data_IF_502927372296
#
_entry.id   IF_502927372296
#
_cell.length_a   1.000
_cell.length_b   1.000
_cell.length_c   1.000
_cell.angle_alpha   90.00
_cell.angle_beta   90.00
_cell.angle_gamma   90.00
#
_symmetry.space_group_name_H-M   'P 1'
#
loop_
_entity.id
_entity.type
_entity.pdbx_description
1 polymer ?
#
# COMPACT_ATOMS: atom_id res chain seq x y z
N UNK A 1 -64.80 9.48 55.60
CA UNK A 1 -63.38 8.80 55.76
C UNK A 1 -62.43 8.51 54.95
N UNK A 2 -63.08 7.47 54.45
CA UNK A 2 -62.42 6.44 53.12
C UNK A 2 -61.76 7.04 52.17
N UNK A 3 -62.19 8.43 51.53
CA UNK A 3 -61.98 8.99 50.27
C UNK A 3 -60.27 9.84 50.58
N UNK A 4 -60.25 10.42 51.65
CA UNK A 4 -59.19 10.91 51.94
C UNK A 4 -57.99 10.33 51.94
N UNK A 5 -58.01 9.11 52.61
CA UNK A 5 -57.37 7.98 53.06
C UNK A 5 -56.48 7.45 51.79
N UNK A 6 -57.23 6.95 50.82
CA UNK A 6 -56.99 6.59 49.23
C UNK A 6 -56.41 7.94 48.75
N UNK A 7 -56.64 8.84 48.98
CA UNK A 7 -55.76 10.14 48.20
C UNK A 7 -54.68 10.14 48.38
N UNK A 8 -54.55 10.32 49.69
CA UNK A 8 -52.98 10.00 50.47
C UNK A 8 -52.05 9.16 49.82
N UNK A 9 -52.34 7.48 50.08
CA UNK A 9 -51.78 6.69 49.70
C UNK A 9 -51.49 6.95 48.06
N UNK A 10 -52.31 7.21 47.14
CA UNK A 10 -51.89 7.62 45.37
C UNK A 10 -50.90 8.51 45.56
N UNK A 11 -50.83 9.47 46.60
CA UNK A 11 -49.86 11.34 46.66
C UNK A 11 -48.42 10.34 46.75
N UNK A 12 -48.53 9.51 47.79
CA UNK A 12 -47.36 8.78 48.58
C UNK A 12 -46.72 8.25 47.46
N UNK A 13 -47.47 7.24 46.54
CA UNK A 13 -46.73 6.07 45.71
C UNK A 13 -46.34 6.72 44.33
N UNK A 14 -47.14 8.68 43.76
CA UNK A 14 -46.55 8.96 42.91
C UNK A 14 -44.91 9.55 43.33
N UNK A 15 -44.70 9.67 44.56
CA UNK A 15 -43.40 10.41 44.94
C UNK A 15 -42.61 9.40 44.97
N UNK A 16 -42.77 8.21 45.07
CA UNK A 16 -42.06 7.14 45.08
C UNK A 16 -41.75 6.64 43.74
N UNK A 17 -42.22 7.00 42.44
CA UNK A 17 -41.94 6.72 41.44
C UNK A 17 -41.25 8.10 40.53
N UNK A 18 -41.25 9.19 41.06
CA UNK A 18 -40.05 10.40 40.91
C UNK A 18 -38.53 10.10 41.19
N UNK A 19 -38.52 9.32 42.34
CA UNK A 19 -37.22 9.00 42.86
C UNK A 19 -36.42 8.09 42.19
N UNK A 20 -36.68 7.07 41.41
CA UNK A 20 -36.13 6.02 40.64
C UNK A 20 -35.41 6.67 39.27
N UNK A 21 -35.06 7.78 38.65
CA UNK A 21 -35.13 8.39 37.58
C UNK A 21 -33.84 8.97 38.32
N UNK A 22 -32.89 8.57 38.98
CA UNK A 22 -31.88 9.54 39.16
C UNK A 22 -30.39 8.82 39.23
N UNK A 23 -30.07 7.85 38.91
CA UNK A 23 -28.85 7.08 38.81
C UNK A 23 -28.37 7.39 37.47
N UNK A 24 -27.87 8.23 37.24
CA UNK A 24 -26.98 8.36 36.45
C UNK A 24 -25.82 7.68 36.64
N UNK A 25 -25.89 6.45 35.73
CA UNK A 25 -24.55 5.67 35.20
C UNK A 25 -23.89 6.23 34.69
N UNK A 26 -23.11 7.26 35.53
CA UNK A 26 -21.65 7.86 34.47
C UNK A 26 -20.86 6.48 33.76
N UNK A 27 -21.62 6.10 32.55
CA UNK A 27 -20.60 5.76 31.48
C UNK A 27 -19.82 6.50 31.43
N UNK A 28 -18.45 6.36 32.36
CA UNK A 28 -17.59 7.10 31.67
C UNK A 28 -17.14 6.62 30.44
N UNK A 29 -17.75 7.32 28.82
CA UNK A 29 -17.52 6.99 28.05
C UNK A 29 -15.94 7.76 28.18
N UNK A 30 -14.87 7.35 28.28
CA UNK A 30 -13.75 7.69 27.67
C UNK A 30 -13.84 8.78 26.76
N UNK A 31 -13.83 9.48 26.66
CA UNK A 31 -13.48 10.34 25.65
C UNK A 31 -12.04 10.04 24.62
N UNK A 32 -12.07 9.04 24.10
CA UNK A 32 -11.03 8.18 23.33
C UNK A 32 -10.22 9.86 22.63
N UNK A 33 -9.73 10.28 23.26
CA UNK A 33 -9.28 11.94 22.62
C UNK A 33 -9.07 10.93 20.78
N UNK A 34 -9.89 11.57 20.24
CA UNK A 34 -9.93 11.45 18.80
C UNK A 34 -8.66 11.50 18.03
N UNK A 35 -8.13 10.30 17.75
CA UNK A 35 -7.10 10.39 16.89
C UNK A 35 -6.78 11.39 15.32
N UNK A 36 -5.89 11.48 14.96
CA UNK A 36 -5.60 12.34 13.67
C UNK A 36 -6.44 11.61 12.76
N UNK A 37 -7.22 12.08 11.77
CA UNK A 37 -7.46 11.81 10.41
C UNK A 37 -6.49 11.40 9.67
N UNK A 38 -6.09 10.45 8.78
CA UNK A 38 -5.61 10.13 8.36
C UNK A 38 -5.66 10.12 6.55
N UNK A 39 -5.68 10.34 5.86
CA UNK A 39 -6.08 10.12 4.26
C UNK A 39 -5.01 9.45 3.84
N UNK A 40 -4.94 8.38 3.25
CA UNK A 40 -3.75 7.82 2.31
C UNK A 40 -4.26 7.67 0.75
N UNK A 41 -2.95 7.56 -0.15
CA UNK A 41 -3.35 7.51 -1.31
C UNK A 41 -3.69 5.63 -1.94
N UNK A 42 -3.32 4.78 -1.83
CA UNK A 42 -3.28 3.65 -2.37
C UNK A 42 -2.57 2.37 -1.29
N UNK A 43 -3.51 1.42 -1.18
CA UNK A 43 -2.99 0.25 -0.34
C UNK A 43 -1.56 -0.02 0.36
N UNK A 44 -0.73 -0.10 -0.69
CA UNK A 44 0.64 -0.36 0.42
C UNK A 44 0.55 0.85 1.21
N UNK A 45 0.66 2.01 1.07
CA UNK A 45 0.57 3.25 1.76
C UNK A 45 -0.55 3.30 3.19
N UNK A 46 -1.67 3.21 2.63
CA UNK A 46 -2.39 2.66 4.02
C UNK A 46 -2.03 1.31 4.76
N UNK A 47 -2.08 0.29 4.33
CA UNK A 47 -1.46 -0.95 5.52
C UNK A 47 -0.44 -0.38 6.24
N UNK A 48 1.06 0.35 5.64
CA UNK A 48 1.95 0.76 6.15
C UNK A 48 1.61 1.61 7.48
N UNK A 49 0.89 2.69 6.90
CA UNK A 49 -0.06 3.86 8.26
C UNK A 49 -0.88 2.47 9.25
N UNK A 50 -1.56 1.66 8.60
CA UNK A 50 -2.10 1.21 9.66
C UNK A 50 -1.60 0.20 10.42
N UNK A 51 -0.19 -0.63 9.92
CA UNK A 51 0.53 -1.23 10.77
C UNK A 51 1.15 -0.11 11.79
N UNK A 52 2.14 0.97 11.53
CA UNK A 52 2.18 1.73 12.49
C UNK A 52 1.56 2.73 13.38
N UNK A 53 0.10 2.68 12.84
CA UNK A 53 -0.75 3.66 13.86
C UNK A 53 -1.43 2.93 14.91
N UNK A 54 -1.85 1.49 14.26
CA UNK A 54 -2.73 0.94 15.15
C UNK A 54 -4.19 1.35 15.28
N UNK A 55 -4.83 1.40 15.60
CA UNK A 55 -6.13 2.37 16.61
C UNK A 55 -5.86 3.25 17.19
N UNK A 56 -4.79 3.97 16.70
CA UNK A 56 -4.78 5.56 17.21
C UNK A 56 -5.43 6.30 16.79
N UNK A 57 -5.38 6.17 15.21
CA UNK A 57 -5.54 7.27 14.38
C UNK A 57 -7.24 7.08 13.41
N UNK A 58 -8.03 7.62 12.74
CA UNK A 58 -8.63 7.38 11.89
C UNK A 58 -8.06 7.65 10.59
N UNK A 59 -7.84 6.02 10.01
CA UNK A 59 -7.11 5.84 8.42
C UNK A 59 -7.79 5.56 7.74
N UNK A 60 -8.01 6.30 6.48
CA UNK A 60 -8.69 5.87 4.90
C UNK A 60 -8.10 5.71 3.85
N UNK A 61 -7.87 4.84 2.95
CA UNK A 61 -7.92 5.18 1.94
C UNK A 61 -8.33 5.57 0.86
N UNK A 62 -7.95 6.12 -0.14
CA UNK A 62 -8.44 6.73 -1.18
C UNK A 62 -7.82 5.08 -2.74
N UNK A 63 -9.71 4.85 -2.74
CA UNK A 63 -9.60 3.92 -3.76
C UNK A 63 -9.78 4.19 -5.09
N UNK A 64 -8.54 3.03 -5.32
CA UNK A 64 -8.42 3.05 -7.55
C UNK A 64 -8.91 1.65 -8.22
N UNK A 65 -10.12 1.91 -8.83
CA UNK A 65 -10.70 1.29 -9.50
C UNK A 65 -9.68 0.85 -10.81
N UNK A 66 -9.02 1.73 -11.05
CA UNK A 66 -7.93 1.74 -12.59
C UNK A 66 -6.58 1.35 -12.37
N UNK A 67 -6.03 0.72 -11.08
CA UNK A 67 -4.95 0.83 -10.97
C UNK A 67 -4.54 2.09 -10.81
N UNK A 68 -3.16 2.54 -9.81
CA UNK A 68 -2.44 3.53 -9.33
C UNK A 68 -1.86 4.82 -10.39
N UNK A 69 -1.58 3.76 -11.05
CA UNK A 69 -0.60 4.48 -12.53
C UNK A 69 -1.01 5.41 -13.43
N UNK A 70 -2.46 5.07 -13.24
CA UNK A 70 -3.32 6.38 -14.35
C UNK A 70 -4.69 6.74 -13.54
N UNK A 71 -4.05 6.77 -11.78
CA UNK A 71 -5.46 7.15 -11.30
C UNK A 71 -5.30 8.99 -11.00
N UNK A 72 -6.27 9.33 -10.93
CA UNK A 72 -6.71 10.69 -10.76
C UNK A 72 -7.73 10.66 -9.86
N UNK A 73 -7.66 11.39 -8.51
CA UNK A 73 -8.50 11.56 -7.52
C UNK A 73 -10.10 12.27 -7.64
N UNK A 74 -11.31 12.04 -7.39
CA UNK A 74 -12.33 12.42 -7.40
C UNK A 74 -12.33 13.65 -6.41
N UNK A 75 -13.19 14.74 -7.17
CA UNK A 75 -13.76 15.82 -6.40
C UNK A 75 -13.62 15.12 -4.43
N UNK A 76 -14.70 13.88 -4.68
CA UNK A 76 -14.99 13.64 -2.87
C UNK A 76 -13.04 13.03 -2.71
N UNK A 77 -12.63 12.78 -3.16
CA UNK A 77 -10.70 12.27 -2.48
C UNK A 77 -10.01 13.15 -2.37
N UNK A 78 -10.58 14.38 -3.24
CA UNK A 78 -10.09 16.07 -2.66
C UNK A 78 -10.65 16.55 -1.46
N UNK A 79 -11.77 16.58 -1.29
CA UNK A 79 -12.55 16.48 -0.50
C UNK A 79 -12.19 16.26 1.08
N UNK A 80 -11.95 14.77 0.92
CA UNK A 80 -11.55 14.61 2.11
C UNK A 80 -9.68 14.20 2.40
N UNK A 81 -9.10 14.79 1.69
CA UNK A 81 -7.84 15.04 1.94
C UNK A 81 -8.01 16.43 2.35
N UNK A 82 -8.53 17.11 2.10
CA UNK A 82 -8.28 18.66 2.73
C UNK A 82 -9.34 18.83 4.15
N UNK A 83 -10.52 17.78 4.40
CA UNK A 83 -10.58 17.73 5.58
C UNK A 83 -10.04 16.76 6.63
N UNK A 84 -8.53 16.14 6.54
CA UNK A 84 -7.93 15.50 7.10
C UNK A 84 -6.99 16.42 7.69
N UNK A 85 -6.11 15.40 8.74
CA UNK A 85 -5.43 16.38 9.59
C UNK A 85 -3.64 15.70 9.04
N UNK A 86 -4.08 14.53 8.15
CA UNK A 86 -2.65 14.43 7.35
C UNK A 86 -3.12 13.61 6.59
N UNK A 87 -2.58 14.03 4.82
CA UNK A 87 -2.30 12.95 4.02
C UNK A 87 -1.28 12.28 3.64
N UNK A 88 -1.32 11.40 3.21
CA UNK A 88 -0.04 10.42 3.04
C UNK A 88 0.31 9.79 1.88
N UNK A 89 0.92 9.83 0.78
CA UNK A 89 1.09 9.51 -0.26
C UNK A 89 2.37 8.09 -0.57
N UNK A 90 2.72 7.43 -1.91
CA UNK A 90 3.75 7.28 -1.99
C UNK A 90 5.14 8.15 -2.43
N UNK A 91 5.21 8.41 -3.30
CA UNK A 91 5.96 9.30 -4.11
C UNK A 91 5.80 10.42 -5.17
N UNK A 92 6.16 11.46 -5.46
CA UNK A 92 5.73 12.18 -6.67
C UNK A 92 5.82 11.48 -8.19
N UNK A 93 6.98 10.02 -8.15
CA UNK A 93 7.50 9.72 -9.28
C UNK A 93 5.79 8.86 -9.76
N UNK A 94 5.09 8.16 -9.04
CA UNK A 94 4.09 7.68 -8.91
C UNK A 94 2.76 8.48 -8.99
N UNK A 95 2.48 9.17 -8.00
CA UNK A 95 1.47 9.93 -7.77
C UNK A 95 1.34 11.52 -8.36
N UNK A 96 1.53 11.84 -9.37
CA UNK A 96 1.90 12.85 -9.98
C UNK A 96 1.31 14.14 -9.61
N UNK A 97 0.05 13.29 -9.09
CA UNK A 97 -1.74 14.37 -8.93
C UNK A 97 -0.99 14.90 -7.26
N UNK A 98 -0.46 13.75 -6.60
CA UNK A 98 -0.24 14.40 -5.18
C UNK A 98 0.32 15.62 -5.24
N UNK A 99 1.86 15.44 -5.83
CA UNK A 99 2.80 16.52 -6.06
C UNK A 99 1.92 18.19 -6.47
N UNK A 100 0.79 17.89 -7.44
CA UNK A 100 0.19 18.95 -8.09
C UNK A 100 -0.62 19.68 -6.66
N UNK A 101 -1.72 19.17 -6.22
CA UNK A 101 -1.92 19.60 -5.18
C UNK A 101 -0.85 20.48 -3.93
N UNK A 102 0.20 19.56 -3.69
CA UNK A 102 1.26 19.95 -2.98
C UNK A 102 1.24 22.01 -2.67
N UNK A 103 0.96 22.50 -3.18
CA UNK A 103 1.08 24.01 -3.28
C UNK A 103 0.04 24.82 -2.69
N UNK A 104 -1.02 24.11 -2.77
CA UNK A 104 -2.50 24.04 -2.47
C UNK A 104 -3.02 23.85 -0.54
N UNK A 105 -2.10 22.35 -0.80
CA UNK A 105 -2.26 21.83 0.93
C UNK A 105 -1.34 22.58 1.91
N UNK A 106 -0.18 22.91 1.19
CA UNK A 106 0.93 23.85 1.92
C UNK A 106 0.41 25.34 2.41
N UNK A 107 -0.87 25.68 2.13
CA UNK A 107 -1.82 27.22 2.79
C UNK A 107 -3.04 26.46 3.56
N UNK A 108 -3.11 24.84 3.84
CA UNK A 108 -4.29 24.45 4.50
C UNK A 108 -3.80 24.08 5.84
N UNK A 109 -4.43 23.80 6.65
CA UNK A 109 -4.10 22.57 7.80
C UNK A 109 -3.42 21.51 8.09
N UNK A 110 -3.54 20.77 6.41
CA UNK A 110 -3.14 19.19 6.03
C UNK A 110 -2.25 19.21 6.38
N UNK A 111 -1.05 18.46 7.27
CA UNK A 111 -0.06 17.91 7.00
C UNK A 111 0.44 16.81 5.46
N UNK A 112 1.24 17.40 5.06
CA UNK A 112 1.48 16.34 3.85
C UNK A 112 2.82 15.19 4.33
N UNK A 113 2.45 13.95 3.57
CA UNK A 113 3.73 12.75 3.99
C UNK A 113 4.09 12.06 2.82
N UNK A 114 5.32 12.25 2.21
CA UNK A 114 5.66 10.96 1.46
C UNK A 114 6.48 9.98 1.95
N UNK A 115 5.84 8.92 1.45
CA UNK A 115 6.28 7.82 2.38
C UNK A 115 7.73 7.15 2.17
N UNK A 116 7.97 7.63 0.66
CA UNK A 116 9.32 7.01 -0.21
C UNK A 116 10.33 8.59 0.71
N UNK A 117 10.06 9.66 1.33
CA UNK A 117 11.00 10.72 1.45
C UNK A 117 12.50 10.06 1.64
N UNK A 118 13.36 11.06 0.90
CA UNK A 118 14.78 10.62 1.29
C UNK A 118 15.59 9.16 1.03
N UNK A 119 14.47 8.33 0.32
CA UNK A 119 15.03 6.96 -0.37
C UNK A 119 15.56 7.16 -1.52
N UNK A 120 16.34 6.58 -2.02
CA UNK A 120 17.27 6.44 -2.92
C UNK A 120 16.34 5.27 -3.71
N UNK A 121 15.97 5.64 -4.98
CA UNK A 121 15.14 5.08 -5.83
C UNK A 121 16.06 4.90 -6.95
N UNK A 122 15.91 3.60 -7.68
CA UNK A 122 15.85 3.18 -8.66
C UNK A 122 15.66 3.39 -10.07
N UNK A 123 16.72 3.49 -11.20
CA UNK A 123 16.45 4.07 -12.66
C UNK A 123 15.49 2.71 -12.84
N UNK A 124 14.42 2.84 -13.59
CA UNK A 124 13.82 1.84 -14.62
C UNK A 124 14.87 0.92 -15.19
N UNK A 125 14.73 -0.28 -15.29
CA UNK A 125 15.74 -1.02 -15.73
C UNK A 125 15.57 -0.77 -17.14
N UNK A 126 16.68 -0.75 -17.84
CA UNK A 126 16.99 -0.33 -18.98
C UNK A 126 17.26 1.38 -19.49
N UNK A 127 16.90 1.88 -18.68
CA UNK A 127 17.01 3.80 -18.69
C UNK A 127 18.44 4.11 -17.71
N UNK A 128 18.80 3.83 -17.40
CA UNK A 128 19.97 3.68 -16.90
C UNK A 128 20.96 5.13 -16.78
N UNK A 129 21.28 4.86 -18.23
CA UNK A 129 21.83 6.12 -19.07
C UNK A 129 21.60 7.09 -19.17
N UNK A 130 20.06 6.93 -19.09
CA UNK A 130 19.18 8.13 -19.72
C UNK A 130 18.89 9.36 -19.07
N UNK A 131 19.21 10.44 -19.20
CA UNK A 131 19.38 12.15 -18.33
C UNK A 131 17.89 12.73 -18.79
N UNK A 132 17.61 13.12 -18.04
CA UNK A 132 16.68 14.18 -17.95
C UNK A 132 16.24 15.17 -19.10
N UNK A 133 15.56 15.68 -19.79
CA UNK A 133 15.65 16.68 -20.91
C UNK A 133 14.94 17.06 -21.83
N UNK A 134 14.88 17.57 -22.27
CA UNK A 134 13.60 18.29 -23.73
C UNK A 134 12.88 16.80 -23.76
N UNK A 135 11.55 16.60 -23.11
CA UNK A 135 10.52 16.15 -23.33
C UNK A 135 10.61 14.78 -22.61
N UNK A 136 11.78 14.70 -21.59
CA UNK A 136 11.87 13.44 -20.88
C UNK A 136 11.58 14.17 -19.50
N UNK A 137 10.59 13.90 -18.55
CA UNK A 137 10.61 14.28 -17.34
C UNK A 137 11.62 13.06 -16.43
N UNK A 138 12.20 13.98 -15.62
CA UNK A 138 13.46 13.22 -14.48
C UNK A 138 12.72 11.57 -13.53
N UNK A 139 11.36 12.21 -13.19
CA UNK A 139 10.46 11.29 -12.40
C UNK A 139 10.06 10.09 -12.83
N UNK A 140 9.95 10.19 -14.30
CA UNK A 140 9.50 8.97 -14.81
C UNK A 140 10.95 8.07 -15.36
N UNK A 141 11.96 8.15 -14.83
CA UNK A 141 13.56 7.56 -15.41
C UNK A 141 13.52 6.56 -14.05
N UNK A 142 12.53 7.02 -13.01
CA UNK A 142 13.26 6.30 -11.49
C UNK A 142 11.32 5.14 -11.60
N UNK A 143 12.05 4.07 -11.01
CA UNK A 143 11.25 2.76 -10.60
C UNK A 143 10.69 3.29 -9.22
N UNK A 144 9.00 3.33 -8.79
CA UNK A 144 8.56 3.77 -7.86
C UNK A 144 7.94 2.62 -6.96
N UNK A 145 8.28 1.08 -7.34
CA UNK A 145 7.88 -0.02 -6.86
C UNK A 145 8.54 -0.60 -5.52
N UNK A 146 8.71 0.07 -4.58
CA UNK A 146 9.89 0.24 -3.44
C UNK A 146 9.04 -0.69 -2.54
N UNK A 147 7.86 -0.94 -2.52
CA UNK A 147 6.59 -1.55 -1.35
C UNK A 147 6.84 -3.09 -1.94
N UNK A 148 7.17 -3.45 -2.98
CA UNK A 148 7.84 -4.71 -3.16
C UNK A 148 8.49 -5.09 -2.42
N UNK A 149 9.94 -4.96 -1.99
CA UNK A 149 10.91 -5.11 -1.50
C UNK A 149 10.95 -5.27 0.02
N UNK A 150 10.54 -5.84 1.14
CA UNK A 150 11.01 -6.76 2.31
C UNK A 150 11.70 -5.69 2.80
N UNK A 151 12.91 -4.77 2.76
CA UNK A 151 13.92 -4.22 2.98
C UNK A 151 13.27 -2.67 2.80
N UNK A 152 12.34 -2.74 1.81
CA UNK A 152 12.16 -1.12 1.65
C UNK A 152 10.45 -0.61 2.12
N UNK A 153 9.81 -1.82 2.37
CA UNK A 153 8.64 -1.46 3.46
C UNK A 153 9.54 -1.09 4.91
N UNK A 154 10.18 -1.47 5.01
CA UNK A 154 10.47 -1.91 6.50
C UNK A 154 11.20 -0.22 6.70
N UNK A 155 11.98 0.32 5.54
CA UNK A 155 12.69 1.61 5.90
C UNK A 155 11.06 2.58 5.80
N UNK A 156 10.34 2.49 4.45
CA UNK A 156 9.36 3.31 4.65
C UNK A 156 8.23 3.39 5.94
N UNK A 157 8.18 2.16 6.12
CA UNK A 157 7.24 2.22 7.43
C UNK A 157 7.72 3.13 8.80
N UNK A 158 9.59 2.90 8.93
CA UNK A 158 10.35 3.83 9.83
C UNK A 158 9.82 5.44 10.12
N UNK A 159 9.84 5.51 8.36
CA UNK A 159 9.84 7.06 7.78
C UNK A 159 8.64 7.54 8.43
N UNK A 160 7.28 6.53 8.13
CA UNK A 160 5.85 6.97 8.70
C UNK A 160 5.77 7.33 9.83
N UNK A 161 6.78 6.39 10.88
CA UNK A 161 6.58 6.50 12.39
C UNK A 161 7.27 7.71 12.92
N UNK A 162 8.52 7.84 12.14
CA UNK A 162 9.09 9.61 12.40
C UNK A 162 8.07 10.35 12.60
N UNK A 163 7.52 10.45 11.11
CA UNK A 163 6.48 11.47 10.80
C UNK A 163 5.20 11.56 11.28
N UNK A 164 4.45 10.45 12.00
CA UNK A 164 3.71 10.66 12.69
C UNK A 164 3.90 10.95 14.10
N UNK A 165 5.34 10.46 14.42
CA UNK A 165 5.60 11.00 16.21
C UNK A 165 6.24 12.42 16.53
N UNK A 166 6.54 13.25 15.29
CA UNK A 166 6.65 14.54 15.25
C UNK A 166 5.17 15.50 15.15
N UNK A 167 3.98 14.72 14.48
CA UNK A 167 2.78 15.30 14.34
C UNK A 167 1.85 15.06 15.64
N UNK A 168 2.06 13.75 16.60
CA UNK A 168 1.76 13.25 17.63
C UNK A 168 2.79 12.51 18.29
N UNK A 169 3.42 13.17 19.12
CA UNK A 169 4.62 13.16 20.22
C UNK A 169 3.73 12.46 21.33
N UNK A 170 2.48 12.64 21.48
CA UNK A 170 2.28 11.87 23.11
C UNK A 170 2.11 10.19 22.73
N UNK A 171 2.27 9.84 21.53
CA UNK A 171 1.42 8.36 21.03
C UNK A 171 3.42 7.99 19.97
N UNK A 172 4.10 8.68 20.31
CA UNK A 172 5.68 8.59 19.64
C UNK A 172 6.44 7.12 19.75
N UNK A 173 5.73 6.43 21.05
CA UNK A 173 6.60 5.58 21.82
C UNK A 173 6.03 4.23 21.15
N UNK A 174 4.91 4.56 20.66
CA UNK A 174 3.91 3.67 20.05
C UNK A 174 4.12 3.20 18.71
N UNK A 175 3.86 4.57 17.78
CA UNK A 175 4.61 4.32 16.67
C UNK A 175 5.41 3.70 16.57
N UNK A 176 6.70 4.43 16.92
CA UNK A 176 8.45 3.57 17.03
C UNK A 176 8.31 2.22 17.37
N UNK A 177 7.63 1.41 18.27
CA UNK A 177 7.54 0.09 18.33
C UNK A 177 6.89 -0.44 17.26
N UNK A 178 5.80 -0.18 16.80
CA UNK A 178 5.38 -0.57 15.96
C UNK A 178 5.86 -0.82 14.49
N UNK A 179 6.50 0.28 14.17
CA UNK A 179 7.08 0.19 12.99
C UNK A 179 9.06 -0.80 12.96
N UNK A 180 9.55 -0.66 14.35
CA UNK A 180 10.18 -1.92 14.61
C UNK A 180 9.95 -3.42 14.54
N UNK A 181 8.47 -3.50 15.15
CA UNK A 181 7.56 -4.61 14.93
C UNK A 181 7.83 -5.39 13.85
N UNK A 182 7.20 -4.33 12.50
CA UNK A 182 6.64 -4.43 11.21
C UNK A 182 8.01 -4.33 10.55
N UNK A 183 9.27 -3.86 10.46
CA UNK A 183 10.68 -4.19 10.01
C UNK A 183 11.17 -5.17 10.21
N UNK A 184 10.79 -5.93 12.10
CA UNK A 184 11.50 -7.31 11.85
C UNK A 184 11.08 -8.38 11.22
N UNK A 185 9.98 -8.24 11.01
CA UNK A 185 8.88 -9.07 10.50
C UNK A 185 9.56 -8.99 8.53
N UNK A 186 9.63 -8.34 8.37
CA UNK A 186 9.91 -7.77 6.81
C UNK A 186 11.38 -8.71 6.87
N UNK A 187 12.21 -7.68 7.43
CA UNK A 187 13.61 -8.53 7.49
C UNK A 187 13.39 -10.20 7.41
N UNK A 188 12.32 -11.27 8.16
CA UNK A 188 12.24 -11.60 8.42
C UNK A 188 11.88 -12.75 7.30
N UNK A 189 11.29 -12.04 6.09
CA UNK A 189 10.86 -12.29 5.07
C UNK A 189 12.38 -12.06 4.01
N UNK A 190 13.38 -11.46 4.05
CA UNK A 190 14.31 -11.24 3.35
C UNK A 190 15.08 -12.38 3.88
N UNK A 191 15.43 -12.65 5.42
CA UNK A 191 16.00 -14.02 5.73
C UNK A 191 15.89 -15.64 5.05
N UNK A 192 14.60 -15.44 5.34
CA UNK A 192 13.90 -17.04 5.16
C UNK A 192 13.86 -17.24 3.56
N UNK A 193 13.55 -15.87 2.34
CA UNK A 193 13.51 -16.28 1.06
C UNK A 193 15.37 -16.06 0.41
N UNK A 194 15.79 -15.31 0.92
CA UNK A 194 17.18 -15.17 0.66
C UNK A 194 17.88 -16.36 -0.11
N UNK A 195 17.77 -17.53 1.04
CA UNK A 195 18.54 -18.78 0.38
C UNK A 195 18.43 -19.75 -0.55
N UNK A 196 16.80 -19.21 -0.89
CA UNK A 196 16.10 -19.96 -1.48
C UNK A 196 16.17 -19.87 -2.66
N UNK A 197 16.14 -18.30 -3.04
CA UNK A 197 16.70 -17.88 -4.33
C UNK A 197 17.81 -17.38 -4.83
N UNK A 198 18.98 -17.62 -3.55
CA UNK A 198 20.24 -18.62 -4.01
C UNK A 198 20.15 -19.50 -4.71
N UNK A 199 19.49 -20.89 -4.26
CA UNK A 199 19.88 -21.92 -5.15
C UNK A 199 18.44 -22.02 -6.26
N UNK A 200 18.21 -21.41 -6.63
CA UNK A 200 16.86 -21.30 -7.45
C UNK A 200 17.99 -21.21 -8.95
N UNK A 201 17.06 -22.36 -9.88
CA UNK A 201 17.71 -23.09 -10.51
C UNK A 201 17.49 -21.89 -11.91
N UNK A 202 16.75 -20.90 -11.99
CA UNK A 202 16.05 -20.10 -13.03
C UNK A 202 16.33 -18.81 -12.36
N UNK A 203 16.70 -17.93 -12.75
CA UNK A 203 17.39 -16.57 -11.50
C UNK A 203 16.70 -15.25 -12.78
N UNK A 204 15.93 -15.77 -13.45
CA UNK A 204 15.17 -14.35 -14.35
C UNK A 204 13.47 -15.43 -14.47
N UNK A 205 12.86 -14.04 -14.27
CA UNK A 205 11.68 -14.28 -14.40
C UNK A 205 10.80 -13.06 -15.35
N UNK A 206 9.52 -13.53 -15.74
CA UNK A 206 9.11 -12.90 -16.57
C UNK A 206 7.65 -12.01 -15.96
N UNK A 207 7.24 -10.98 -16.34
CA UNK A 207 6.12 -10.27 -15.13
C UNK A 207 4.97 -9.55 -16.41
N UNK A 208 4.12 -9.26 -15.99
CA UNK A 208 3.08 -8.22 -17.18
C UNK A 208 3.76 -7.06 -16.78
N UNK A 209 3.82 -6.50 -16.10
CA UNK A 209 4.81 -4.93 -16.03
C UNK A 209 6.22 -5.25 -15.05
N UNK A 210 6.54 -3.84 -14.87
CA UNK A 210 7.99 -3.84 -14.52
C UNK A 210 7.61 -3.11 -12.81
N UNK A 211 7.31 -4.00 -12.19
CA UNK A 211 7.10 -3.71 -10.91
C UNK A 211 7.91 -4.42 -9.80
N UNK A 212 8.24 -5.22 -9.89
CA UNK A 212 9.39 -6.51 -9.60
C UNK A 212 10.59 -6.38 -9.30
N UNK A 213 11.47 -4.86 -9.61
CA UNK A 213 12.22 -4.89 -9.49
C UNK A 213 13.81 -4.62 -8.18
N UNK A 214 12.62 -4.09 -7.72
CA UNK A 214 13.54 -4.10 -5.94
C UNK A 214 13.42 -5.50 -5.80
N UNK A 215 12.20 -6.30 -5.64
CA UNK A 215 12.49 -7.66 -4.75
C UNK A 215 13.29 -8.30 -6.02
N UNK A 216 13.22 -8.09 -7.06
CA UNK A 216 14.34 -9.01 -7.81
C UNK A 216 15.92 -9.05 -7.50
N UNK A 217 16.28 -7.58 -7.35
CA UNK A 217 17.38 -7.23 -7.01
C UNK A 217 18.09 -7.58 -5.73
N UNK A 218 16.96 -7.74 -4.73
CA UNK A 218 16.88 -7.78 -3.39
C UNK A 218 17.21 -9.50 -3.20
N UNK A 219 16.71 -10.47 -4.02
CA UNK A 219 16.92 -11.86 -4.13
C UNK A 219 18.13 -12.04 -4.92
N UNK A 220 18.88 -11.05 -5.26
CA UNK A 220 19.89 -11.67 -6.93
C UNK A 220 19.01 -12.27 -7.89
N UNK A 221 17.86 -11.89 -8.23
CA UNK A 221 16.80 -12.81 -9.55
C UNK A 221 16.92 -11.33 -10.74
N UNK A 222 16.83 -11.58 -11.72
CA UNK A 222 16.45 -10.51 -13.30
C UNK A 222 14.70 -10.35 -13.41
N UNK A 223 14.31 -9.57 -13.16
CA UNK A 223 12.50 -9.03 -14.23
C UNK A 223 12.97 -8.77 -15.24
N UNK A 224 12.32 -9.33 -16.20
CA UNK A 224 11.43 -8.59 -17.62
C UNK A 224 10.28 -8.65 -17.30
N UNK A 225 9.91 -7.67 -17.50
CA UNK A 225 8.70 -6.67 -17.81
C UNK A 225 7.97 -6.98 -19.03
N UNK A 226 7.01 -7.21 -19.43
CA UNK A 226 6.14 -7.29 -21.11
C UNK A 226 5.49 -6.12 -21.38
N UNK A 227 5.51 -5.35 -20.29
CA UNK A 227 5.30 -3.95 -20.26
C UNK A 227 5.79 -2.83 -19.66
N UNK A 228 6.05 -1.86 -19.93
CA UNK A 228 7.03 -0.96 -18.81
C UNK A 228 6.91 -0.95 -17.37
N UNK A 229 6.98 0.68 -16.74
CA UNK A 229 6.59 0.54 -15.50
C UNK A 229 5.59 0.87 -15.55
N UNK A 230 4.58 1.02 -16.12
CA UNK A 230 2.82 0.85 -15.86
C UNK A 230 2.20 -0.17 -16.74
N UNK A 231 1.46 -1.18 -16.15
CA UNK A 231 0.29 -1.87 -16.96
C UNK A 231 -0.21 -1.36 -18.06
N UNK A 232 -0.14 0.00 -17.90
CA UNK A 232 -1.43 0.16 -18.99
C UNK A 232 -0.49 0.24 -20.34
N UNK A 233 0.69 0.04 -20.22
CA UNK A 233 1.51 0.42 -21.51
C UNK A 233 1.53 -0.87 -22.63
N UNK A 234 0.83 -1.03 -23.65
CA UNK A 234 1.02 -2.25 -24.57
C UNK A 234 2.40 -2.66 -25.05
N UNK A 235 2.64 -3.25 -25.25
CA UNK A 235 3.92 -3.53 -25.87
C UNK A 235 3.87 -3.46 -27.33
N UNK A 236 4.79 -3.29 -28.34
CA UNK A 236 4.77 -2.91 -29.86
C UNK A 236 4.81 -4.79 -30.46
N UNK A 237 4.85 -4.63 -31.20
CA UNK A 237 4.80 -5.90 -31.95
C UNK A 237 6.25 -6.45 -32.07
N UNK A 238 7.35 -5.01 -32.27
CA UNK A 238 8.33 -5.88 -32.27
C UNK A 238 8.93 -6.34 -31.02
N UNK A 239 8.30 -5.52 -30.29
CA UNK A 239 8.93 -5.85 -28.46
C UNK A 239 8.17 -7.25 -28.20
N UNK A 240 6.84 -7.46 -28.85
CA UNK A 240 6.35 -8.68 -28.51
C UNK A 240 7.56 -10.13 -28.93
N UNK A 241 8.18 -9.43 -30.18
CA UNK A 241 8.90 -10.40 -30.99
C UNK A 241 10.21 -10.82 -30.10
N UNK A 242 10.70 -9.55 -29.90
CA UNK A 242 11.78 -9.50 -28.68
C UNK A 242 11.69 -10.66 -27.36
N UNK A 243 10.31 -10.30 -26.66
CA UNK A 243 9.96 -10.91 -25.55
C UNK A 243 9.88 -12.65 -25.82
N UNK A 244 9.64 -12.60 -26.97
CA UNK A 244 9.34 -14.35 -27.38
C UNK A 244 10.62 -15.00 -27.57
N UNK A 245 11.82 -14.53 -28.16
CA UNK A 245 12.87 -14.35 -28.12
C UNK A 245 13.78 -14.74 -26.70
N UNK A 246 13.15 -13.85 -25.96
CA UNK A 246 14.35 -14.12 -24.66
C UNK A 246 13.32 -15.37 -23.89
N UNK A 247 12.28 -15.66 -24.49
CA UNK A 247 11.61 -16.65 -23.04
C UNK A 247 11.85 -17.97 -23.62
N UNK A 248 12.37 -17.98 -24.90
CA UNK A 248 12.81 -19.37 -25.67
C UNK A 248 14.89 -18.98 -25.01
N UNK A 249 15.30 -18.01 -25.59
CA UNK A 249 17.18 -17.93 -24.94
C UNK A 249 16.99 -18.11 -23.53
N UNK A 250 15.95 -17.67 -22.53
CA UNK A 250 16.21 -18.02 -20.95
C UNK A 250 15.77 -18.99 -20.87
N UNK A 251 14.98 -19.78 -21.22
CA UNK A 251 13.99 -21.07 -20.84
C UNK A 251 13.10 -20.73 -19.79
N UNK A 252 12.71 -19.82 -19.87
CA UNK A 252 11.67 -19.19 -19.29
C UNK A 252 10.32 -19.97 -19.41
N UNK A 253 9.53 -20.58 -18.22
CA UNK A 253 8.29 -21.65 -18.09
C UNK A 253 7.25 -20.89 -17.59
N UNK A 254 7.55 -19.74 -16.95
CA UNK A 254 6.55 -19.15 -16.30
C UNK A 254 6.16 -17.95 -16.45
N UNK A 255 5.45 -17.48 -17.01
CA UNK A 255 5.03 -15.88 -17.17
C UNK A 255 3.77 -15.69 -16.22
N UNK A 256 4.13 -14.35 -15.30
CA UNK A 256 3.18 -13.87 -14.44
C UNK A 256 2.59 -13.06 -14.76
N UNK A 257 1.36 -13.12 -14.46
CA UNK A 257 -0.24 -12.16 -14.92
C UNK A 257 -0.01 -11.24 -13.65
N UNK A 258 -0.54 -10.56 -13.62
CA UNK A 258 -1.38 -9.98 -12.64
C UNK A 258 -2.97 -9.55 -12.69
N UNK A 259 -3.63 -9.83 -11.20
CA UNK A 259 -4.95 -9.91 -10.99
C UNK A 259 -5.94 -9.02 -11.50
N UNK A 260 -5.77 -7.77 -11.85
CA UNK A 260 -6.58 -6.25 -12.11
C UNK A 260 -5.84 -6.10 -13.58
N UNK A 261 -5.10 -6.74 -14.31
CA UNK A 261 -4.52 -6.17 -15.48
C UNK A 261 -5.21 -6.89 -16.79
N UNK A 262 -5.26 -6.87 -18.11
CA UNK A 262 -5.35 -7.65 -18.89
C UNK A 262 -3.80 -8.84 -19.77
N UNK A 263 -4.59 -9.64 -19.60
CA UNK A 263 -4.06 -11.20 -19.77
C UNK A 263 -3.69 -11.01 -21.43
N UNK A 264 -4.24 -10.44 -21.86
CA UNK A 264 -4.48 -10.44 -23.27
C UNK A 264 -3.34 -10.82 -24.38
N UNK A 265 -1.74 -9.93 -23.97
CA UNK A 265 -0.82 -10.08 -24.10
C UNK A 265 -0.19 -11.43 -23.76
N UNK A 266 -0.20 -11.82 -22.68
CA UNK A 266 0.66 -12.88 -21.82
C UNK A 266 -0.41 -13.93 -22.52
N UNK A 267 -1.38 -14.51 -22.51
CA UNK A 267 -2.15 -15.40 -23.28
C UNK A 267 -1.47 -15.38 -25.05
N UNK A 268 -1.23 -14.51 -25.67
CA UNK A 268 -0.53 -14.47 -26.78
C UNK A 268 0.82 -14.94 -26.89
N UNK A 269 1.89 -14.44 -25.41
CA UNK A 269 3.23 -15.23 -25.55
C UNK A 269 2.80 -17.02 -25.02
N UNK A 270 1.80 -16.89 -24.36
CA UNK A 270 1.10 -19.15 -23.90
C UNK A 270 1.29 -19.10 -25.37
N UNK A 271 0.65 -18.78 -26.25
CA UNK A 271 -0.03 -19.59 -27.82
C UNK A 271 1.24 -19.89 -28.73
N UNK A 272 2.40 -18.81 -28.25
CA UNK A 272 3.31 -18.52 -29.32
C UNK A 272 4.72 -19.77 -28.70
N UNK A 273 4.53 -19.84 -27.28
CA UNK A 273 6.09 -19.85 -26.57
C UNK A 273 5.51 -21.23 -25.92
N UNK A 274 4.47 -21.90 -25.75
CA UNK A 274 4.18 -23.09 -24.12
C UNK A 274 4.29 -22.85 -23.07
N UNK A 275 4.88 -21.33 -22.99
CA UNK A 275 5.01 -21.08 -21.28
C UNK A 275 3.76 -21.17 -20.41
N UNK A 276 3.74 -21.52 -19.28
CA UNK A 276 2.81 -21.20 -18.38
C UNK A 276 2.27 -20.44 -17.96
N UNK A 277 1.20 -19.78 -16.88
CA UNK A 277 0.84 -18.06 -16.25
C UNK A 277 0.65 -19.02 -14.95
N UNK A 278 1.18 -17.50 -14.10
CA UNK A 278 0.92 -17.94 -12.95
C UNK A 278 0.75 -16.45 -12.40
N UNK A 279 0.12 -15.92 -11.49
CA UNK A 279 -0.75 -14.79 -10.92
C UNK A 279 0.55 -14.50 -9.64
N UNK A 280 1.34 -13.35 -10.06
CA UNK A 280 1.55 -12.38 -8.86
C UNK A 280 0.87 -10.98 -8.36
N UNK A 281 1.13 -10.12 -7.29
CA UNK A 281 -0.07 -8.95 -7.16
C UNK A 281 1.15 -8.03 -6.33
N UNK A 282 0.72 -7.09 -7.49
CA UNK A 282 1.75 -5.82 -7.42
C UNK A 282 1.13 -5.53 -6.24
N UNK A 283 0.19 -5.54 -5.32
CA UNK A 283 -0.41 -5.12 -4.20
C UNK A 283 -0.75 -3.54 -4.37
N UNK A 284 -1.02 -2.95 -5.61
CA UNK A 284 -1.46 -1.77 -5.92
C UNK A 284 -2.97 -1.48 -5.91
N UNK A 285 -3.43 -2.29 -5.17
CA UNK A 285 -5.02 -2.35 -4.93
C UNK A 285 -5.10 -3.24 -3.85
N UNK A 286 -6.14 -2.75 -2.55
CA UNK A 286 -5.79 -3.48 -1.72
C UNK A 286 -7.05 -5.60 -2.36
N UNK A 287 -6.44 -6.63 -1.40
CA UNK A 287 -6.54 -7.61 -1.83
C UNK A 287 -7.68 -8.17 -1.97
N UNK A 288 -8.23 -7.59 -0.83
CA UNK A 288 -9.92 -7.94 0.10
C UNK A 288 -9.50 -9.20 0.17
N UNK A 289 -8.64 -9.32 1.06
CA UNK A 289 -8.55 -11.01 2.09
C UNK A 289 -8.22 -10.27 3.11
N UNK A 290 -8.36 -11.13 4.22
CA UNK A 290 -8.05 -11.03 5.83
C UNK A 290 -6.39 -10.85 6.03
N UNK A 291 -5.92 -11.36 4.95
CA UNK A 291 -4.23 -11.03 5.50
C UNK A 291 -4.22 -9.95 5.78
N UNK A 292 -2.53 -9.61 6.39
CA UNK A 292 -1.72 -8.60 6.84
C UNK A 292 -0.93 -8.26 5.30
N UNK A 293 -0.53 -7.16 5.26
CA UNK A 293 0.22 -6.62 4.16
C UNK A 293 1.83 -7.58 4.03
N UNK A 294 2.78 -7.89 4.97
CA UNK A 294 3.88 -8.72 4.71
C UNK A 294 2.97 -10.36 4.28
N UNK A 295 2.16 -10.65 4.58
CA UNK A 295 1.43 -12.13 4.29
C UNK A 295 1.10 -12.11 2.90
N UNK A 296 0.51 -10.86 2.14
CA UNK A 296 0.27 -10.90 0.74
C UNK A 296 1.69 -10.09 -0.13
N UNK A 297 2.63 -9.94 0.81
CA UNK A 297 4.10 -10.03 -0.24
C UNK A 297 4.48 -11.17 -0.09
N UNK A 298 4.69 -12.00 1.29
CA UNK A 298 4.77 -13.49 1.05
C UNK A 298 4.44 -14.10 -0.02
N UNK A 299 2.96 -13.93 -0.68
CA UNK A 299 2.38 -15.27 -1.01
C UNK A 299 3.08 -14.92 -2.61
N UNK A 300 4.02 -13.84 -3.01
CA UNK A 300 4.53 -13.19 -4.02
C UNK A 300 6.06 -14.34 -4.08
N UNK A 301 6.33 -13.96 -3.03
CA UNK A 301 8.04 -14.31 -2.83
C UNK A 301 7.37 -16.14 -2.68
N UNK A 302 6.63 -16.81 -2.03
CA UNK A 302 6.57 -18.15 -1.97
C UNK A 302 6.04 -18.62 -3.93
N UNK A 303 5.23 -18.05 -4.39
CA UNK A 303 4.90 -18.39 -5.93
C UNK A 303 6.32 -18.20 -6.73
N UNK A 304 7.02 -17.51 -6.49
CA UNK A 304 8.44 -16.94 -7.43
C UNK A 304 9.46 -17.92 -6.25
N UNK A 305 9.57 -18.81 -5.43
CA UNK A 305 10.26 -19.41 -5.16
C UNK A 305 9.76 -21.08 -5.23
N UNK A 306 8.74 -21.64 -5.63
CA UNK A 306 7.94 -22.66 -6.39
C UNK A 306 8.30 -22.31 -7.91
N UNK A 307 8.42 -21.55 -8.69
CA UNK A 307 8.11 -21.44 -9.88
C UNK A 307 10.06 -21.38 -10.69
N UNK A 308 11.00 -20.68 -9.78
CA UNK A 308 11.99 -20.55 -9.88
C UNK A 308 13.10 -21.66 -9.47
N UNK A 309 12.24 -23.07 -9.13
CA UNK A 309 13.38 -23.87 -8.77
C UNK A 309 14.12 -24.96 -9.69
#
# INVERSE_FOLDING_TARGET
>A
MKKRTILWLMLAFFVLVLGACGQKTSQDKSDKTKGMKIVTSFYPVYAMVKEVSGDLNDVRMIQSSSGIHSFEPSANDIAAIYDADVFVYHSHTLESWAGSLDPSLQKSKVKVLEASEGMTLERVPGLEDMQAGEGIDEKTLYDPHTWLDPEKVAEEAQIIADKLSELDSANKDTYQKNAQNFSAKAHDLTKKYQPIFEKANQKTFVTQHTAFSYLAKRFGLNQLGIAGISPDQEPSPRQLTEIQEFVKTYKIKTIFTESNASSKVADTLVRSTGVSLKTLNPLEADPQNDKSYLENLEENLAILAQELK
#
